data_IF_223429307832
#
_entry.id   IF_223429307832
#
_cell.length_a   1.000
_cell.length_b   1.000
_cell.length_c   1.000
_cell.angle_alpha   90.00
_cell.angle_beta   90.00
_cell.angle_gamma   90.00
#
_symmetry.space_group_name_H-M   'P 1'
#
loop_
_entity.id
_entity.type
_entity.pdbx_description
1 polymer ?
#
# COMPACT_ATOMS: atom_id res chain seq x y z
N UNK A 1 -29.31 4.23 -3.99
CA UNK A 1 -28.38 5.19 -4.04
C UNK A 1 -27.09 4.17 -3.82
N UNK A 2 -25.96 3.59 -4.45
CA UNK A 2 -25.17 3.04 -3.17
C UNK A 2 -23.82 3.39 -4.32
N UNK A 3 -23.33 4.32 -3.29
CA UNK A 3 -22.05 4.69 -2.71
C UNK A 3 -20.77 3.90 -3.60
N UNK A 4 -20.00 3.80 -4.89
CA UNK A 4 -19.18 3.15 -5.20
C UNK A 4 -17.74 3.49 -4.47
N UNK A 5 -16.64 2.36 -3.77
CA UNK A 5 -15.77 2.32 -3.45
C UNK A 5 -15.12 3.42 -2.67
N UNK A 6 -15.04 3.03 -1.64
CA UNK A 6 -13.86 4.37 -0.88
C UNK A 6 -12.71 4.07 -0.96
N UNK A 7 -12.08 3.99 -2.39
CA UNK A 7 -9.91 3.69 -2.10
C UNK A 7 -9.74 5.37 -1.31
N UNK A 8 -9.60 5.10 0.06
CA UNK A 8 -8.81 6.29 0.59
C UNK A 8 -8.00 5.37 1.77
N UNK A 9 -6.61 5.16 1.64
CA UNK A 9 -5.90 5.47 2.75
C UNK A 9 -5.91 6.73 2.52
N UNK A 10 -5.88 7.28 3.85
CA UNK A 10 -5.90 8.51 4.54
C UNK A 10 -4.65 8.28 5.54
N UNK A 11 -3.56 9.30 5.24
CA UNK A 11 -2.46 9.46 5.93
C UNK A 11 -2.99 10.34 7.29
N UNK A 12 -2.57 9.52 8.66
CA UNK A 12 -2.91 10.59 9.67
C UNK A 12 -1.82 11.67 9.84
N UNK A 13 -2.19 12.81 10.84
CA UNK A 13 -1.91 13.97 10.53
C UNK A 13 -2.04 14.74 9.73
N UNK A 14 -2.10 14.36 8.47
CA UNK A 14 -2.40 15.70 6.81
C UNK A 14 -4.22 15.56 7.30
N UNK A 15 -4.80 16.65 6.61
CA UNK A 15 -6.12 16.71 6.58
C UNK A 15 -6.40 15.69 5.09
N UNK A 16 -7.19 15.09 4.51
CA UNK A 16 -7.31 13.99 3.52
C UNK A 16 -8.72 14.34 2.82
N UNK A 17 -8.71 14.43 1.49
CA UNK A 17 -9.80 14.58 0.91
C UNK A 17 -10.44 13.02 0.57
N UNK A 18 -11.27 12.59 1.37
CA UNK A 18 -11.88 11.04 0.62
C UNK A 18 -12.65 11.53 -0.70
N UNK A 19 -12.50 11.37 -2.06
CA UNK A 19 -13.15 11.23 -3.26
C UNK A 19 -14.15 10.05 -2.96
N UNK A 20 -15.36 9.95 -3.70
CA UNK A 20 -15.67 8.89 -3.98
C UNK A 20 -16.87 8.89 -5.49
N UNK A 21 -17.32 8.16 -5.90
CA UNK A 21 -18.65 8.01 -6.79
C UNK A 21 -19.84 7.66 -5.89
N UNK A 22 -20.94 8.39 -6.72
CA UNK A 22 -22.03 8.69 -6.48
C UNK A 22 -22.83 8.26 -8.04
N UNK A 23 -23.45 7.07 -7.85
CA UNK A 23 -24.27 6.60 -8.93
C UNK A 23 -25.70 6.42 -8.13
N UNK A 24 -26.55 6.46 -9.49
CA UNK A 24 -28.09 5.95 -9.74
C UNK A 24 -28.19 4.41 -10.32
N UNK A 25 -26.94 4.38 -10.54
CA UNK A 25 -26.88 3.01 -11.81
C UNK A 25 -27.33 1.46 -10.94
N UNK A 26 -28.09 0.68 -11.52
CA UNK A 26 -28.68 -0.52 -10.80
C UNK A 26 -27.67 -1.48 -11.37
N UNK A 27 -26.55 -0.70 -11.97
CA UNK A 27 -25.30 -2.06 -11.94
C UNK A 27 -24.05 -1.15 -12.27
N UNK A 28 -22.98 -1.80 -12.54
CA UNK A 28 -21.45 -1.05 -12.73
C UNK A 28 -21.26 -0.27 -14.21
N UNK A 29 -21.70 -1.46 -15.31
CA UNK A 29 -21.92 -1.12 -16.21
C UNK A 29 -22.64 -0.18 -16.76
N UNK A 30 -23.73 0.24 -16.18
CA UNK A 30 -24.41 1.42 -16.56
C UNK A 30 -24.21 2.59 -16.40
N UNK A 31 -23.69 2.71 -17.55
CA UNK A 31 -23.16 4.62 -17.60
C UNK A 31 -24.31 5.30 -18.02
N UNK A 32 -23.86 6.58 -17.30
CA UNK A 32 -24.97 7.70 -16.58
C UNK A 32 -24.62 8.68 -18.02
N UNK A 33 -25.82 9.27 -19.16
CA UNK A 33 -25.51 10.17 -19.77
C UNK A 33 -25.25 11.47 -19.02
N UNK A 34 -24.87 12.42 -19.89
CA UNK A 34 -24.39 13.67 -19.18
C UNK A 34 -25.59 14.46 -18.72
N UNK A 35 -26.73 14.90 -18.85
CA UNK A 35 -28.01 15.28 -18.32
C UNK A 35 -28.31 14.19 -17.17
N UNK A 36 -28.08 13.03 -16.97
CA UNK A 36 -28.57 12.27 -15.86
C UNK A 36 -27.10 12.33 -14.83
N UNK A 37 -26.47 12.75 -14.94
CA UNK A 37 -25.41 13.13 -13.94
C UNK A 37 -25.23 14.52 -13.42
N UNK A 38 -25.83 15.18 -14.69
CA UNK A 38 -26.16 16.83 -14.34
C UNK A 38 -26.96 16.95 -13.45
N UNK A 39 -28.22 16.14 -13.64
CA UNK A 39 -29.50 16.07 -12.89
C UNK A 39 -29.15 15.50 -11.44
N UNK A 40 -28.12 14.28 -11.19
CA UNK A 40 -27.35 14.07 -9.97
C UNK A 40 -26.83 14.76 -9.03
N UNK A 41 -26.14 15.80 -10.04
CA UNK A 41 -25.31 16.09 -9.36
C UNK A 41 -25.97 17.82 -8.65
N UNK A 42 -27.37 18.46 -9.19
CA UNK A 42 -28.35 18.82 -8.73
C UNK A 42 -28.77 18.68 -7.82
N UNK A 43 -29.16 17.20 -7.76
CA UNK A 43 -30.18 16.69 -6.57
C UNK A 43 -29.15 16.56 -5.37
N UNK A 44 -28.02 15.94 -5.62
CA UNK A 44 -27.27 16.14 -4.37
C UNK A 44 -26.54 17.45 -3.77
N UNK A 45 -26.75 18.29 -4.52
CA UNK A 45 -26.58 19.85 -4.08
C UNK A 45 -27.59 20.38 -3.44
N UNK A 46 -28.92 20.23 -3.79
CA UNK A 46 -29.87 20.20 -2.85
C UNK A 46 -30.27 19.75 -1.85
N UNK A 47 -30.30 18.38 -1.81
CA UNK A 47 -30.67 18.03 -0.82
C UNK A 47 -28.99 17.67 0.31
N UNK A 48 -29.44 17.80 1.43
CA UNK A 48 -27.60 17.81 2.13
C UNK A 48 -27.21 16.09 2.56
N UNK A 49 -26.44 15.99 2.29
CA UNK A 49 -25.39 14.87 2.17
C UNK A 49 -24.75 14.77 3.34
N UNK A 50 -24.64 14.03 4.46
CA UNK A 50 -24.16 14.02 5.35
C UNK A 50 -23.55 12.56 5.42
N UNK A 51 -22.04 12.61 5.87
CA UNK A 51 -21.27 11.62 5.79
C UNK A 51 -21.22 11.72 7.88
N UNK A 52 -21.30 10.07 8.29
CA UNK A 52 -20.57 10.47 9.76
C UNK A 52 -19.53 8.86 10.06
N UNK A 53 -18.55 9.25 10.13
CA UNK A 53 -16.88 8.77 10.40
C UNK A 53 -16.88 8.04 12.02
N UNK A 54 -17.59 6.58 11.98
CA UNK A 54 -17.18 5.75 13.10
C UNK A 54 -16.35 5.26 13.55
N UNK A 55 -15.20 4.82 14.19
CA UNK A 55 -14.03 3.62 14.54
C UNK A 55 -14.89 2.39 14.56
N UNK A 56 -14.03 1.44 14.01
CA UNK A 56 -14.07 0.29 14.11
C UNK A 56 -13.13 -1.00 14.55
N UNK A 57 -11.77 0.25 14.46
CA UNK A 57 -10.95 -0.56 15.31
C UNK A 57 -11.16 -1.07 16.87
N UNK A 58 -10.46 -1.68 17.67
CA UNK A 58 -10.37 -1.51 19.36
C UNK A 58 -9.70 -0.65 19.81
N UNK A 59 -8.44 -0.14 18.53
CA UNK A 59 -7.38 1.01 18.96
C UNK A 59 -8.07 2.29 18.99
N UNK A 60 -9.27 2.62 17.89
CA UNK A 60 -9.74 3.96 18.08
C UNK A 60 -11.26 3.49 18.72
N UNK A 61 -11.91 2.28 19.14
CA UNK A 61 -13.15 2.49 19.62
C UNK A 61 -13.49 2.98 21.04
N UNK A 62 -12.45 3.56 21.54
CA UNK A 62 -12.31 3.82 22.99
C UNK A 62 -12.85 6.08 22.88
N UNK A 63 -12.41 6.26 21.48
CA UNK A 63 -12.63 7.65 21.09
C UNK A 63 -14.13 7.57 20.31
N UNK A 64 -15.34 7.61 21.45
CA UNK A 64 -16.20 7.45 20.74
C UNK A 64 -17.04 8.88 19.91
N UNK A 65 -15.94 9.41 19.33
CA UNK A 65 -15.77 10.84 18.02
C UNK A 65 -16.61 10.36 16.88
N UNK A 66 -17.97 10.31 16.96
CA UNK A 66 -18.40 10.38 15.56
C UNK A 66 -18.23 11.88 15.12
N UNK A 67 -17.57 11.72 14.41
CA UNK A 67 -17.58 12.76 13.42
C UNK A 67 -18.37 13.36 11.95
N UNK A 68 -19.21 14.31 12.34
CA UNK A 68 -19.90 14.39 10.53
C UNK A 68 -19.81 15.55 10.09
N UNK A 69 -19.28 14.84 9.08
CA UNK A 69 -18.61 15.76 7.86
C UNK A 69 -20.06 16.04 6.66
N UNK A 70 -19.72 17.12 6.05
CA UNK A 70 -20.51 17.40 4.98
C UNK A 70 -19.40 16.75 3.71
N UNK A 71 -20.37 16.40 2.60
CA UNK A 71 -19.93 15.71 1.69
C UNK A 71 -19.99 17.38 0.54
N UNK A 72 -18.85 17.22 -0.37
CA UNK A 72 -18.80 18.46 -1.15
C UNK A 72 -19.02 17.63 -2.71
N UNK A 73 -20.00 17.67 -3.43
CA UNK A 73 -20.05 18.03 -5.24
C UNK A 73 -18.86 18.18 -6.03
N UNK A 74 -18.02 17.34 -6.79
CA UNK A 74 -16.85 18.59 -7.05
C UNK A 74 -17.21 18.48 -8.85
N UNK A 75 -16.91 19.24 -9.50
CA UNK A 75 -17.02 19.37 -10.93
C UNK A 75 -17.20 17.92 -11.94
N UNK A 76 -17.95 17.74 -12.86
CA UNK A 76 -17.90 17.09 -13.87
C UNK A 76 -17.04 16.41 -14.52
N UNK A 77 -15.83 15.48 -14.62
CA UNK A 77 -14.91 14.86 -15.15
C UNK A 77 -14.93 14.25 -16.33
N UNK A 78 -16.25 13.77 -16.83
CA UNK A 78 -16.25 13.37 -18.18
C UNK A 78 -16.67 11.99 -17.93
N UNK A 79 -16.50 11.20 -16.11
CA UNK A 79 -16.39 9.73 -16.46
C UNK A 79 -18.07 9.33 -16.56
N UNK A 80 -18.44 8.10 -17.10
CA UNK A 80 -19.77 7.76 -17.22
C UNK A 80 -19.92 6.88 -16.18
N UNK A 81 -19.51 6.93 -15.06
CA UNK A 81 -20.25 5.60 -14.04
C UNK A 81 -20.13 6.56 -12.99
N UNK A 82 -20.66 7.93 -12.74
CA UNK A 82 -20.84 8.76 -11.59
C UNK A 82 -20.76 10.12 -11.78
N UNK A 83 -21.53 10.09 -10.39
CA UNK A 83 -20.73 12.15 -10.23
C UNK A 83 -20.20 11.90 -8.97
N UNK A 84 -19.00 12.95 -9.18
CA UNK A 84 -17.66 12.89 -8.03
C UNK A 84 -17.99 13.57 -7.39
N UNK A 85 -17.86 13.35 -5.35
CA UNK A 85 -17.94 14.04 -4.59
C UNK A 85 -16.46 13.63 -3.67
N UNK A 86 -16.27 14.98 -2.86
CA UNK A 86 -15.27 14.53 -1.61
C UNK A 86 -15.63 14.57 -0.47
N UNK A 87 -15.48 14.01 0.87
CA UNK A 87 -15.44 14.64 1.97
C UNK A 87 -14.10 14.58 2.62
N UNK A 88 -14.22 15.48 3.53
CA UNK A 88 -12.71 16.02 4.25
C UNK A 88 -12.81 15.17 5.45
N UNK A 89 -11.70 14.81 5.60
CA UNK A 89 -11.49 13.52 6.61
C UNK A 89 -10.34 14.77 7.68
N UNK A 90 -10.81 14.99 9.33
CA UNK A 90 -10.15 16.16 9.91
C UNK A 90 -8.74 15.39 9.84
N UNK A 91 -7.74 15.83 10.01
CA UNK A 91 -6.17 15.53 10.57
C UNK A 91 -6.31 14.59 11.51
N UNK A 92 -7.20 14.58 12.91
CA UNK A 92 -7.71 14.72 13.87
C UNK A 92 -7.62 13.36 14.21
N UNK A 93 -8.12 12.23 12.65
CA UNK A 93 -8.22 11.01 13.41
C UNK A 93 -7.05 10.26 13.53
N UNK A 94 -6.95 9.09 14.51
CA UNK A 94 -6.13 8.67 14.79
C UNK A 94 -6.36 7.44 14.05
N UNK A 95 -4.47 6.63 13.69
CA UNK A 95 -4.62 5.66 13.14
C UNK A 95 -5.45 4.32 13.30
N UNK A 96 -6.10 3.95 12.37
CA UNK A 96 -7.60 2.82 12.63
C UNK A 96 -8.18 2.40 11.49
N UNK A 97 -9.38 1.57 11.80
CA UNK A 97 -9.78 1.29 10.95
C UNK A 97 -11.32 2.08 10.86
N UNK A 98 -11.87 2.81 9.83
CA UNK A 98 -13.40 3.81 10.31
C UNK A 98 -14.51 3.36 9.07
N UNK A 99 -15.49 3.35 9.67
CA UNK A 99 -16.75 3.54 8.65
C UNK A 99 -17.47 4.50 8.72
N UNK A 100 -17.87 4.55 7.05
CA UNK A 100 -19.10 5.86 6.81
C UNK A 100 -20.14 5.54 6.86
N UNK A 101 -21.00 6.09 7.79
CA UNK A 101 -22.42 5.86 7.35
C UNK A 101 -22.97 7.38 6.79
N UNK A 102 -23.86 6.95 5.86
CA UNK A 102 -24.22 8.00 5.21
C UNK A 102 -25.53 8.34 5.31
N UNK A 103 -26.15 9.84 5.39
CA UNK A 103 -27.39 10.09 5.34
C UNK A 103 -27.97 11.04 4.16
N UNK A 104 -28.45 10.94 3.83
CA UNK A 104 -29.32 11.41 3.10
C UNK A 104 -30.85 12.48 2.83
N UNK A 105 -30.79 13.37 2.95
CA UNK A 105 -32.10 14.41 3.48
C UNK A 105 -32.36 13.32 4.72
N UNK A 106 -31.60 13.45 5.74
CA UNK A 106 -31.85 12.74 6.91
C UNK A 106 -32.56 11.54 7.25
N UNK A 107 -32.48 11.14 6.07
CA UNK A 107 -32.43 9.39 6.07
C UNK A 107 -31.23 8.67 6.11
N UNK A 108 -30.84 8.13 7.10
CA UNK A 108 -29.65 7.45 7.75
C UNK A 108 -29.87 5.96 6.84
N UNK A 109 -29.07 5.44 5.86
CA UNK A 109 -28.55 4.21 5.34
C UNK A 109 -28.57 3.24 6.45
N UNK A 110 -28.67 1.88 6.03
CA UNK A 110 -28.27 1.62 7.14
C UNK A 110 -26.52 0.88 7.59
N UNK A 111 -26.61 0.83 8.81
CA UNK A 111 -25.74 0.65 9.44
C UNK A 111 -24.23 -0.06 9.02
N UNK A 112 -23.37 -0.02 8.62
CA UNK A 112 -21.94 -0.88 8.32
C UNK A 112 -22.47 -2.04 10.06
N UNK A 113 -21.97 -3.08 9.83
CA UNK A 113 -21.62 -4.50 10.84
C UNK A 113 -20.54 -4.09 11.21
N UNK A 114 -20.49 -3.89 12.31
CA UNK A 114 -19.39 -3.75 13.83
C UNK A 114 -18.63 -4.88 13.76
N UNK A 115 -18.75 -6.05 13.00
CA UNK A 115 -17.65 -7.10 12.44
C UNK A 115 -17.31 -7.09 11.35
N UNK A 116 -15.92 -6.69 11.09
CA UNK A 116 -15.52 -6.60 9.72
C UNK A 116 -15.00 -8.55 9.40
N UNK A 117 -15.17 -9.11 9.81
CA UNK A 117 -14.26 -10.71 9.44
C UNK A 117 -15.57 -11.62 9.77
N UNK A 118 -16.77 -11.05 9.65
CA UNK A 118 -18.10 -11.67 9.02
C UNK A 118 -18.78 -11.38 7.95
N UNK A 119 -17.88 -10.61 7.27
CA UNK A 119 -18.60 -10.49 5.85
C UNK A 119 -18.03 -11.83 4.47
N UNK A 120 -19.32 -12.51 4.86
CA UNK A 120 -18.40 -13.50 3.69
C UNK A 120 -18.02 -13.22 2.28
N UNK A 121 -17.39 -13.41 1.98
CA UNK A 121 -16.68 -13.44 0.65
C UNK A 121 -17.85 -13.05 -0.50
N UNK A 122 -19.37 -13.83 -0.20
CA UNK A 122 -20.25 -13.75 -0.88
C UNK A 122 -21.13 -12.14 -1.26
N UNK A 123 -20.24 -11.47 -0.39
CA UNK A 123 -20.70 -9.88 -0.11
C UNK A 123 -19.37 -9.00 -1.00
N UNK A 124 -18.66 -9.35 -1.74
CA UNK A 124 -17.73 -8.34 -2.29
C UNK A 124 -18.27 -8.29 -3.53
N UNK A 125 -19.40 -8.13 -3.73
CA UNK A 125 -20.46 -7.32 -4.86
C UNK A 125 -20.47 -5.85 -4.40
N UNK A 126 -19.99 -5.52 -6.34
CA UNK A 126 -19.64 -4.05 -6.01
C UNK A 126 -21.09 -3.16 -5.39
N UNK A 127 -22.37 -3.68 -5.57
CA UNK A 127 -23.30 -3.37 -4.73
C UNK A 127 -23.68 -2.56 -2.98
N UNK A 128 -22.50 -4.01 -2.64
CA UNK A 128 -22.27 -3.75 -1.16
C UNK A 128 -21.73 -2.82 -0.27
N UNK A 129 -22.51 -1.57 0.15
CA UNK A 129 -21.96 -0.87 0.68
C UNK A 129 -21.49 -1.43 2.13
N UNK A 130 -21.56 -2.21 2.63
CA UNK A 130 -20.94 -3.14 3.96
C UNK A 130 -19.41 -3.16 3.27
N UNK A 131 -18.87 -3.97 2.23
CA UNK A 131 -17.75 -3.78 2.12
C UNK A 131 -16.99 -2.68 1.71
N UNK A 132 -17.64 -1.21 0.88
CA UNK A 132 -17.22 -0.36 0.76
C UNK A 132 -17.02 1.17 1.37
N UNK A 133 -18.07 0.79 2.35
CA UNK A 133 -18.03 1.84 3.37
C UNK A 133 -17.20 2.02 4.51
N UNK A 134 -16.07 1.01 4.51
CA UNK A 134 -14.66 1.24 5.04
C UNK A 134 -13.42 2.07 4.50
N UNK A 135 -13.30 2.64 5.13
CA UNK A 135 -11.92 3.35 5.10
C UNK A 135 -10.62 3.21 6.49
N UNK A 136 -9.60 3.04 6.00
CA UNK A 136 -7.85 3.24 6.74
C UNK A 136 -7.30 4.15 7.30
N UNK A 137 -7.20 4.86 8.17
CA UNK A 137 -6.20 5.96 8.38
C UNK A 137 -4.66 5.33 9.15
N UNK A 138 -3.87 5.64 8.11
CA UNK A 138 -2.37 5.01 8.08
C UNK A 138 -1.51 5.79 8.69
N UNK A 139 -0.19 5.68 9.64
CA UNK A 139 0.60 6.19 9.86
C UNK A 139 1.42 6.16 8.59
N UNK A 140 2.46 7.28 7.41
CA UNK A 140 3.14 6.99 6.72
C UNK A 140 4.33 5.63 7.56
N UNK A 141 4.82 4.55 6.92
CA UNK A 141 6.00 3.72 6.77
C UNK A 141 7.25 4.62 7.14
N UNK A 142 8.12 4.47 7.84
CA UNK A 142 9.02 5.42 8.05
C UNK A 142 10.33 4.09 7.82
N UNK A 143 11.34 4.33 7.00
CA UNK A 143 12.00 2.99 6.70
C UNK A 143 14.02 3.33 7.69
N UNK A 144 13.91 3.02 8.15
CA UNK A 144 15.74 3.20 9.33
C UNK A 144 16.98 2.25 8.47
N UNK A 145 16.26 1.15 7.84
CA UNK A 145 17.69 0.18 7.62
C UNK A 145 16.93 -0.65 6.71
N UNK A 146 17.80 -1.47 5.99
CA UNK A 146 17.78 -2.70 5.39
C UNK A 146 18.94 -3.41 5.57
N UNK A 147 18.61 -4.89 5.79
CA UNK A 147 19.23 -5.74 6.13
C UNK A 147 19.05 -7.10 5.08
N UNK A 148 20.41 -7.96 4.60
CA UNK A 148 21.60 -7.13 4.42
C UNK A 148 21.69 -5.89 3.13
N UNK A 149 22.59 -5.15 3.93
CA UNK A 149 22.85 -4.14 3.21
C UNK A 149 23.25 -4.23 1.30
N UNK A 150 23.62 -5.82 1.38
CA UNK A 150 23.67 -5.66 -0.58
C UNK A 150 22.69 -7.29 -0.55
N UNK A 151 22.60 -7.70 -2.27
CA UNK A 151 22.18 -8.30 -2.36
C UNK A 151 22.37 -9.07 -3.79
N UNK A 152 21.94 -10.18 -4.23
CA UNK A 152 22.49 -11.43 -5.26
C UNK A 152 21.29 -10.86 -6.28
N UNK A 153 21.93 -10.67 -7.49
CA UNK A 153 20.84 -9.95 -8.75
C UNK A 153 19.73 -11.23 -9.10
N UNK A 154 20.38 -12.70 -8.53
CA UNK A 154 18.98 -13.21 -8.41
C UNK A 154 17.67 -13.37 -7.41
N UNK A 155 16.55 -14.03 -8.38
CA UNK A 155 15.14 -13.77 -7.17
C UNK A 155 15.02 -14.46 -6.09
N UNK A 156 14.23 -14.03 -5.27
CA UNK A 156 14.08 -14.61 -3.98
C UNK A 156 14.88 -14.84 -2.50
N UNK A 157 16.09 -13.71 -2.45
CA UNK A 157 16.90 -13.59 -1.38
C UNK A 157 16.24 -12.63 -0.48
N UNK A 158 16.05 -13.01 0.75
CA UNK A 158 15.72 -12.21 1.37
C UNK A 158 16.33 -11.02 2.47
N UNK A 159 15.28 -10.08 1.91
CA UNK A 159 15.58 -8.97 2.29
C UNK A 159 14.99 -8.07 3.54
N UNK A 160 15.20 -8.01 4.66
CA UNK A 160 14.46 -7.37 5.97
C UNK A 160 14.67 -6.00 6.02
N UNK A 161 13.42 -5.17 5.73
CA UNK A 161 13.54 -4.04 6.36
C UNK A 161 13.05 -3.54 8.01
N UNK A 162 13.90 -2.55 7.89
CA UNK A 162 13.90 -2.15 9.58
C UNK A 162 13.41 -0.92 9.45
N UNK A 163 12.41 -0.32 10.36
CA UNK A 163 11.22 0.67 10.65
C UNK A 163 10.35 1.37 11.59
N UNK A 164 9.20 1.56 11.12
CA UNK A 164 8.41 2.22 11.90
C UNK A 164 6.92 2.03 11.00
N UNK A 165 5.76 1.89 11.48
CA UNK A 165 4.61 1.70 11.18
C UNK A 165 4.38 0.75 9.49
N UNK A 166 5.63 0.08 9.68
CA UNK A 166 5.94 -0.96 8.58
C UNK A 166 4.50 -1.94 8.07
N UNK A 167 4.03 -2.01 9.25
CA UNK A 167 2.36 -3.20 9.16
C UNK A 167 1.27 -2.23 9.05
N UNK A 168 -0.09 -2.16 8.62
CA UNK A 168 -1.17 -1.56 8.74
C UNK A 168 -1.91 -2.11 10.11
N UNK A 169 -2.79 -1.01 10.77
CA UNK A 169 -3.35 -1.20 12.04
C UNK A 169 -4.54 -2.26 11.40
N UNK A 170 -4.19 -3.07 12.58
CA UNK A 170 -5.80 -4.12 12.94
C UNK A 170 -5.33 -5.56 11.79
N UNK A 171 -3.90 -5.69 10.77
CA UNK A 171 -3.64 -6.55 10.26
C UNK A 171 -2.79 -7.60 10.88
N UNK A 172 -3.68 -8.30 10.99
CA UNK A 172 -3.46 -9.97 12.25
C UNK A 172 -2.78 -11.05 11.31
N UNK A 173 -1.56 -11.34 11.63
CA UNK A 173 -0.60 -12.55 11.06
C UNK A 173 -1.53 -13.79 10.84
N UNK A 174 -2.84 -13.94 10.80
CA UNK A 174 -3.33 -15.24 10.81
C UNK A 174 -3.13 -15.78 9.89
N UNK A 175 -2.30 -17.08 9.82
CA UNK A 175 -2.48 -17.70 9.03
C UNK A 175 -3.56 -18.58 7.89
N UNK A 176 -4.73 -18.81 8.71
CA UNK A 176 -5.85 -19.58 8.21
C UNK A 176 -6.63 -17.69 7.51
N UNK A 177 -6.45 -17.02 7.34
CA UNK A 177 -6.53 -15.87 6.65
C UNK A 177 -5.39 -15.75 5.32
N UNK A 178 -5.01 -16.25 4.34
CA UNK A 178 -4.50 -15.89 3.19
C UNK A 178 -4.41 -14.52 2.99
N UNK A 179 -3.87 -13.45 4.18
CA UNK A 179 -3.36 -12.18 4.71
C UNK A 179 -3.64 -12.00 3.40
N UNK A 180 -4.63 -11.06 2.56
CA UNK A 180 -5.21 -10.00 1.52
C UNK A 180 -4.18 -8.85 1.49
N UNK A 181 -3.72 -8.35 2.56
CA UNK A 181 -3.09 -7.13 3.01
C UNK A 181 -1.84 -7.56 2.99
N UNK A 182 -1.40 -6.63 1.36
CA UNK A 182 0.58 -7.21 1.40
C UNK A 182 0.97 -5.83 1.66
N UNK A 183 2.40 -5.41 1.93
CA UNK A 183 2.79 -4.58 1.68
C UNK A 183 3.71 -4.29 -0.31
N UNK A 184 3.66 -3.11 -0.53
CA UNK A 184 4.14 -3.34 -1.49
C UNK A 184 6.39 -2.50 -1.48
N UNK A 185 7.03 -3.05 -1.72
CA UNK A 185 8.09 -2.60 -2.04
C UNK A 185 8.65 -2.62 -3.09
N UNK A 186 9.02 -1.41 -3.57
CA UNK A 186 9.82 -0.73 -4.87
C UNK A 186 11.48 -0.64 -4.54
N UNK A 187 11.96 -1.80 -5.36
CA UNK A 187 13.41 -0.88 -5.95
C UNK A 187 13.76 -0.48 -7.26
N UNK A 188 14.52 0.83 -7.02
CA UNK A 188 14.82 2.09 -7.94
C UNK A 188 16.04 1.47 -8.26
N UNK A 189 17.06 1.62 -9.39
CA UNK A 189 18.31 1.42 -9.29
C UNK A 189 18.80 2.99 -9.48
N UNK A 190 19.68 2.66 -8.88
CA UNK A 190 20.31 4.28 -8.66
C UNK A 190 21.41 5.11 -10.15
N UNK A 191 20.82 5.29 -10.86
CA UNK A 191 21.76 5.85 -12.45
C UNK A 191 22.41 7.58 -11.57
N UNK A 192 24.20 7.16 -11.43
CA UNK A 192 24.70 8.67 -11.46
C UNK A 192 24.19 9.30 -12.29
N UNK A 193 23.72 10.16 -12.54
CA UNK A 193 23.89 11.23 -13.03
C UNK A 193 24.12 12.70 -12.45
N UNK A 194 24.99 12.96 -13.31
CA UNK A 194 26.02 13.92 -12.29
C UNK A 194 24.98 15.47 -12.40
N UNK A 195 23.85 15.59 -11.92
CA UNK A 195 23.02 16.30 -11.46
C UNK A 195 22.17 16.00 -10.08
N UNK A 196 22.02 16.97 -9.35
CA UNK A 196 21.46 16.38 -7.91
C UNK A 196 20.26 15.93 -8.05
N UNK A 197 19.57 15.07 -9.05
CA UNK A 197 18.36 14.44 -9.07
C UNK A 197 18.93 13.16 -9.92
N UNK A 198 18.45 12.12 -9.11
CA UNK A 198 18.62 10.84 -9.74
C UNK A 198 17.84 10.57 -11.30
N UNK A 199 18.57 10.82 -11.76
CA UNK A 199 17.19 10.93 -13.16
C UNK A 199 17.22 9.39 -14.11
N UNK A 200 16.05 8.86 -14.23
CA UNK A 200 15.69 7.59 -14.75
C UNK A 200 16.18 7.75 -16.17
N UNK A 201 17.33 6.36 -16.66
CA UNK A 201 17.83 5.91 -17.75
C UNK A 201 18.46 5.11 -17.81
N UNK A 202 18.04 4.26 -16.79
CA UNK A 202 18.13 2.73 -17.48
C UNK A 202 16.75 2.26 -18.29
N UNK A 203 16.79 1.54 -19.26
CA UNK A 203 15.57 0.60 -19.82
C UNK A 203 14.90 -0.09 -18.88
N UNK A 204 14.83 0.03 -17.84
CA UNK A 204 13.57 -1.47 -17.32
C UNK A 204 12.57 0.16 -15.81
N UNK A 205 11.99 -0.37 -15.95
CA UNK A 205 11.45 0.90 -14.70
C UNK A 205 11.37 0.38 -13.27
N UNK A 206 10.94 0.61 -12.37
CA UNK A 206 11.29 -0.28 -10.41
C UNK A 206 10.69 -1.49 -10.66
N UNK A 207 11.43 -2.19 -9.77
CA UNK A 207 11.18 -3.43 -9.55
C UNK A 207 9.63 -3.08 -8.45
N UNK A 208 8.96 -4.03 -8.76
CA UNK A 208 7.99 -3.90 -7.21
C UNK A 208 7.65 -5.17 -6.74
N UNK A 209 7.80 -5.85 -5.59
CA UNK A 209 7.35 -7.17 -5.08
C UNK A 209 6.21 -6.54 -3.74
N UNK A 210 5.45 -7.81 -3.68
CA UNK A 210 4.97 -7.74 -2.52
C UNK A 210 5.05 -8.74 -0.95
N UNK A 211 5.16 -7.67 -0.21
CA UNK A 211 5.53 -8.74 1.06
C UNK A 211 4.39 -9.03 2.00
N UNK A 212 4.13 -10.26 2.36
CA UNK A 212 3.10 -10.68 3.61
C UNK A 212 3.52 -10.22 4.88
N UNK A 213 2.46 -9.53 5.52
CA UNK A 213 2.56 -9.13 6.99
C UNK A 213 2.54 -10.71 7.62
N UNK A 214 4.20 -11.23 8.03
CA UNK A 214 3.80 -12.47 8.62
C UNK A 214 4.31 -12.22 10.02
N UNK A 215 4.43 -11.36 10.62
CA UNK A 215 4.45 -11.04 11.86
C UNK A 215 3.52 -9.91 12.53
N UNK A 216 3.18 -9.89 13.47
CA UNK A 216 2.49 -8.73 14.22
C UNK A 216 3.01 -6.89 14.61
N UNK A 217 4.32 -7.54 14.20
CA UNK A 217 5.43 -6.39 13.98
C UNK A 217 5.51 -5.32 13.39
N UNK A 218 5.16 -4.39 13.44
CA UNK A 218 5.18 -3.03 12.50
C UNK A 218 6.48 -2.42 12.32
N UNK A 219 7.66 -3.05 12.92
CA UNK A 219 8.89 -2.16 12.97
C UNK A 219 10.02 -3.34 11.85
N UNK A 220 8.96 -4.46 11.62
CA UNK A 220 10.03 -5.25 10.61
C UNK A 220 9.24 -5.58 9.57
N UNK A 221 9.71 -5.84 8.48
CA UNK A 221 8.87 -6.12 6.93
C UNK A 221 10.29 -7.41 6.24
N UNK A 222 9.84 -8.62 6.21
CA UNK A 222 10.67 -9.57 5.49
C UNK A 222 10.31 -9.43 3.79
N UNK A 223 11.16 -9.08 3.24
CA UNK A 223 10.33 -9.06 1.40
C UNK A 223 11.81 -10.22 0.94
N UNK A 224 11.30 -10.74 -0.56
CA UNK A 224 11.97 -11.43 -1.26
C UNK A 224 12.65 -10.71 -2.37
N UNK A 225 13.52 -10.53 -2.71
CA UNK A 225 14.32 -9.68 -3.68
C UNK A 225 13.39 -10.15 -5.12
N UNK A 226 13.58 -9.39 -6.38
CA UNK A 226 13.31 -9.59 -7.59
C UNK A 226 14.13 -9.85 -7.87
N UNK A 227 14.46 -10.87 -9.39
CA UNK A 227 15.34 -11.02 -9.89
C UNK A 227 15.83 -9.56 -11.16
N UNK A 228 16.91 -9.02 -10.64
CA UNK A 228 17.40 -8.00 -10.85
C UNK A 228 18.28 -8.01 -12.44
N UNK A 229 17.80 -7.13 -13.05
CA UNK A 229 18.41 -6.99 -14.72
C UNK A 229 20.36 -6.56 -14.59
N UNK A 230 20.40 -5.52 -13.39
CA UNK A 230 21.31 -4.75 -14.02
C UNK A 230 21.94 -5.07 -12.50
N UNK A 231 23.66 -5.19 -11.89
CA UNK A 231 23.89 -4.98 -10.79
C UNK A 231 24.08 -3.01 -10.21
N UNK A 232 24.20 -2.81 -9.31
CA UNK A 232 24.50 -1.37 -8.54
C UNK A 232 23.40 -1.04 -7.41
N UNK A 233 23.74 0.13 -7.22
CA UNK A 233 22.89 0.49 -5.84
C UNK A 233 21.62 0.74 -6.52
N UNK A 234 20.83 0.45 -4.91
CA UNK A 234 19.24 0.31 -5.20
C UNK A 234 18.70 0.87 -4.14
N UNK A 235 17.70 2.07 -4.95
CA UNK A 235 17.04 2.88 -3.46
C UNK A 235 15.79 1.37 -3.23
N UNK A 236 15.64 1.69 -1.81
CA UNK A 236 14.37 0.79 -1.48
C UNK A 236 13.31 1.99 -0.68
N UNK A 237 12.08 1.32 -1.74
CA UNK A 237 11.12 2.03 -0.84
C UNK A 237 9.92 0.95 -0.23
N UNK A 238 8.99 1.12 0.68
CA UNK A 238 7.77 1.17 1.15
C UNK A 238 6.61 1.32 0.88
N UNK A 239 5.51 0.41 0.61
CA UNK A 239 4.29 1.43 0.49
C UNK A 239 3.19 -0.16 1.82
N UNK A 240 2.46 0.31 2.56
CA UNK A 240 1.55 -0.29 3.13
C UNK A 240 0.26 -0.15 2.98
N UNK A 241 0.01 0.90 1.84
CA UNK A 241 -1.53 1.44 1.81
C UNK A 241 -1.35 1.24 -0.08
N UNK A 242 -1.60 0.17 -0.55
CA UNK A 242 -1.45 -0.30 -1.56
C UNK A 242 -0.82 0.65 -3.09
N UNK A 243 0.37 1.27 -2.71
CA UNK A 243 1.00 1.66 -3.53
C UNK A 243 0.82 3.65 -3.52
N UNK A 244 0.01 4.18 -2.54
CA UNK A 244 -0.82 5.50 -2.35
C UNK A 244 0.43 6.22 -2.19
N UNK A 245 1.16 5.75 -1.09
CA UNK A 245 2.43 6.22 -0.42
C UNK A 245 3.47 5.55 -0.22
N UNK A 246 4.79 5.91 -0.55
CA UNK A 246 6.05 5.44 -0.69
C UNK A 246 6.58 5.80 0.47
N UNK A 247 7.54 5.03 1.24
CA UNK A 247 8.31 5.87 1.96
C UNK A 247 10.32 5.43 1.93
N UNK A 248 10.79 5.82 1.31
CA UNK A 248 12.49 5.68 1.03
C UNK A 248 12.91 5.49 1.68
N UNK A 249 14.08 5.35 2.23
CA UNK A 249 15.04 5.12 2.93
C UNK A 249 16.47 6.40 2.30
N UNK A 250 16.28 7.29 2.60
CA UNK A 250 17.63 8.33 1.87
C UNK A 250 18.75 8.12 1.95
N UNK A 251 19.12 7.17 3.11
CA UNK A 251 20.69 7.59 3.52
C UNK A 251 21.32 5.83 3.27
N UNK A 252 20.73 4.59 3.27
CA UNK A 252 21.25 3.21 3.07
C UNK A 252 19.98 2.44 1.38
N UNK A 253 21.37 2.65 0.84
CA UNK A 253 20.80 1.82 -0.50
C UNK A 253 21.48 0.33 -0.35
N UNK A 254 20.60 -0.14 -1.05
CA UNK A 254 20.98 -2.26 -1.16
C UNK A 254 21.56 -2.59 -2.35
N UNK A 255 23.16 -2.71 -2.11
CA UNK A 255 23.98 -3.12 -3.19
C UNK A 255 23.51 -3.99 -3.87
N UNK A 256 23.14 -4.39 -5.03
CA UNK A 256 22.97 -5.82 -6.26
C UNK A 256 24.41 -5.98 -6.99
N UNK A 257 24.34 -7.39 -6.84
CA UNK A 257 25.70 -7.98 -7.25
C UNK A 257 25.70 -9.21 -7.91
N UNK A 258 26.47 -9.15 -9.11
CA UNK A 258 26.52 -10.34 -10.19
C UNK A 258 27.21 -12.16 -9.28
N UNK A 259 27.08 -13.02 -9.81
CA UNK A 259 27.24 -14.08 -9.00
C UNK A 259 27.97 -13.96 -8.61
N UNK A 260 29.09 -14.62 -7.49
CA UNK A 260 30.25 -14.58 -7.12
C UNK A 260 30.54 -15.83 -7.63
N UNK A 261 31.79 -16.27 -8.29
CA UNK A 261 32.57 -17.57 -9.21
C UNK A 261 33.45 -17.46 -8.27
N UNK A 262 33.91 -18.85 -7.69
CA UNK A 262 35.10 -19.11 -6.96
C UNK A 262 35.92 -19.87 -8.37
N UNK A 263 36.83 -19.37 -8.64
CA UNK A 263 37.93 -19.35 -9.49
C UNK A 263 39.01 -20.76 -9.62
N UNK A 264 39.49 -20.21 -8.47
CA UNK A 264 40.33 -21.04 -7.45
C UNK A 264 40.62 -21.02 -6.58
N UNK A 265 41.18 -22.60 -5.58
CA UNK A 265 41.36 -22.78 -4.49
C UNK A 265 43.12 -23.36 -4.61
N UNK A 266 43.71 -22.65 -3.65
CA UNK A 266 44.66 -23.54 -2.77
C UNK A 266 45.10 -22.99 -1.55
N UNK A 267 45.71 -24.72 -0.91
CA UNK A 267 45.99 -25.75 -1.51
C UNK A 267 44.71 -26.54 -1.89
N UNK A 268 44.73 -27.54 -3.07
CA UNK A 268 43.28 -28.30 -3.00
C UNK A 268 43.34 -29.43 -2.16
N UNK A 269 44.32 -29.19 -1.26
CA UNK A 269 44.67 -30.33 -0.26
C UNK A 269 44.56 -29.64 1.38
N UNK A 270 44.49 -30.53 2.10
CA UNK A 270 44.06 -30.09 3.73
C UNK A 270 44.60 -31.56 4.18
N UNK A 271 44.74 -30.94 5.71
CA UNK A 271 44.60 -32.33 6.38
C UNK A 271 43.23 -32.55 7.22
N UNK A 272 43.25 -34.01 7.14
CA UNK A 272 41.66 -34.42 7.56
C UNK A 272 41.02 -33.88 9.07
N UNK A 273 42.28 -33.29 9.63
CA UNK A 273 41.74 -32.84 10.93
C UNK A 273 41.55 -30.70 10.46
N UNK A 274 41.31 -30.69 9.10
CA UNK A 274 41.40 -29.07 9.62
C UNK A 274 42.80 -27.96 9.61
N UNK A 275 42.04 -27.12 9.97
CA UNK A 275 43.52 -25.75 10.56
C UNK A 275 44.52 -25.97 8.65
N UNK A 276 44.21 -26.03 7.72
CA UNK A 276 44.95 -25.91 6.78
C UNK A 276 44.14 -24.16 6.02
N UNK A 277 44.79 -23.45 5.79
CA UNK A 277 44.66 -22.29 5.26
C UNK A 277 44.20 -22.26 3.89
N UNK A 278 43.04 -21.57 3.47
CA UNK A 278 43.09 -22.12 1.70
C UNK A 278 42.80 -20.36 1.19
N UNK A 279 43.60 -20.24 0.12
CA UNK A 279 43.40 -18.81 -0.14
C UNK A 279 42.19 -19.01 -1.71
N UNK A 280 41.58 -18.32 -1.55
CA UNK A 280 39.75 -18.02 -2.53
C UNK A 280 40.52 -17.01 -3.53
N UNK A 281 40.35 -17.70 -5.07
CA UNK A 281 40.13 -16.30 -5.96
C UNK A 281 38.72 -16.41 -5.89
N UNK A 282 38.27 -15.21 -5.90
CA UNK A 282 36.28 -14.88 -6.20
C UNK A 282 37.06 -14.11 -7.28
N UNK A 283 36.01 -14.17 -8.16
CA UNK A 283 35.48 -13.68 -9.32
C UNK A 283 33.95 -12.74 -9.58
N UNK A 284 33.93 -11.76 -10.15
CA UNK A 284 31.89 -11.26 -10.06
C UNK A 284 31.75 -11.59 -11.82
N UNK A 285 31.64 -12.07 -12.44
CA UNK A 285 31.21 -11.71 -14.19
C UNK A 285 29.73 -11.90 -13.91
N UNK A 286 29.14 -11.12 -15.66
CA UNK A 286 28.05 -11.05 -15.75
C UNK A 286 28.10 -11.76 -16.77
N UNK A 287 26.87 -13.15 -16.12
CA UNK A 287 26.60 -13.70 -17.09
C UNK A 287 26.27 -13.77 -18.55
N UNK A 288 26.95 -13.35 -19.27
CA UNK A 288 26.24 -13.52 -20.52
C UNK A 288 25.83 -14.50 -20.81
N UNK A 289 24.10 -14.46 -20.96
CA UNK A 289 22.67 -15.53 -21.41
C UNK A 289 22.56 -14.91 -22.98
#
# INVERSE_FOLDING_TARGET
MSPRAVSVAAVANNDADVSLRLTVAATPQHTQTPAQRERLALDMQRHVMHFRILPQSPSVASSSTILAVRGTILPDDGAVDGVRASIHVPSQLSVGTYALQIAFNNTDFPPLPSDPIRVNHADDMWTSWTSHGQFRVFSPPTLSAVSPTACFYAEGQHVTLYGQHLAPPGVTSSPRHHATAKAIVRFTHVVSSSATHATWTGGGGPYFVHAAFTTDDPTTLVVKSPRFNDAGQYEVAVSVNDGVHFSALSSSLLLVYWKPTCEYVTPAYGVSMGGTDLHLRISVKKLQL
#
